data_IF_323498032520
#
_entry.id   IF_323498032520
#
_cell.length_a   1.000
_cell.length_b   1.000
_cell.length_c   1.000
_cell.angle_alpha   90.00
_cell.angle_beta   90.00
_cell.angle_gamma   90.00
#
_symmetry.space_group_name_H-M   'P 1'
#
loop_
_entity.id
_entity.type
_entity.pdbx_description
1 polymer ?
#
# COMPACT_ATOMS: atom_id res chain seq x y z
N UNK A 1 5.10 4.00 19.55
CA UNK A 1 5.68 2.96 19.87
C UNK A 1 4.71 2.03 20.44
N UNK A 2 4.86 1.09 20.18
CA UNK A 2 3.42 -0.27 20.54
C UNK A 2 3.82 -1.19 21.57
N UNK A 3 2.50 -0.98 22.50
CA UNK A 3 2.18 -1.47 23.92
C UNK A 3 2.38 -2.80 23.54
N UNK A 4 2.06 -3.56 22.51
CA UNK A 4 2.55 -4.92 22.70
C UNK A 4 3.62 -5.31 21.40
N UNK A 5 4.20 -6.17 22.02
CA UNK A 5 5.14 -6.90 20.78
C UNK A 5 4.81 -8.29 20.44
N UNK A 6 4.56 -8.91 19.66
CA UNK A 6 4.26 -10.54 19.23
C UNK A 6 5.28 -11.06 18.17
N UNK A 7 6.02 -11.92 18.55
CA UNK A 7 7.15 -13.16 18.29
C UNK A 7 6.08 -14.40 18.00
N UNK A 8 6.36 -14.89 17.06
CA UNK A 8 5.71 -16.10 16.12
C UNK A 8 6.43 -16.60 14.98
N UNK A 9 6.53 -17.89 14.97
CA UNK A 9 6.55 -18.00 13.48
C UNK A 9 6.45 -18.01 12.22
N UNK A 10 6.63 -17.55 10.94
CA UNK A 10 5.69 -17.26 9.94
C UNK A 10 4.79 -18.02 9.48
N UNK A 11 4.71 -18.95 9.44
CA UNK A 11 3.66 -20.48 9.21
C UNK A 11 2.23 -20.06 10.21
N UNK A 12 2.58 -19.13 11.39
CA UNK A 12 1.37 -18.94 12.14
C UNK A 12 1.01 -17.31 11.99
N UNK A 13 1.41 -16.80 10.77
CA UNK A 13 1.00 -15.63 10.25
C UNK A 13 -0.65 -15.66 10.37
N UNK A 14 -1.12 -16.27 10.16
CA UNK A 14 -2.77 -16.35 10.19
C UNK A 14 -4.25 -16.15 10.77
N UNK A 15 -2.83 -17.63 12.16
CA UNK A 15 -3.95 -17.35 13.65
C UNK A 15 -2.89 -16.13 13.91
N UNK A 16 -2.28 -15.36 13.88
CA UNK A 16 -1.46 -14.09 14.78
C UNK A 16 -2.22 -12.84 14.16
N UNK A 17 -2.42 -12.95 12.79
CA UNK A 17 -3.30 -11.88 12.94
C UNK A 17 -4.95 -11.85 13.42
N UNK A 18 -5.37 -12.91 13.89
CA UNK A 18 -6.93 -12.72 14.31
C UNK A 18 -6.68 -12.63 16.28
N UNK A 19 -5.26 -12.57 16.37
CA UNK A 19 -4.91 -12.37 17.94
C UNK A 19 -4.40 -10.71 17.57
N UNK A 20 -3.62 -10.71 16.88
CA UNK A 20 -3.50 -9.04 16.27
C UNK A 20 -4.80 -8.15 16.47
N UNK A 21 -6.11 -8.05 15.59
CA UNK A 21 -7.08 -8.05 15.64
C UNK A 21 -7.93 -8.20 16.96
N UNK A 22 -7.84 -8.65 17.77
CA UNK A 22 -8.61 -9.03 19.21
C UNK A 22 -8.02 -7.76 19.87
N UNK A 23 -6.71 -8.28 20.01
CA UNK A 23 -5.91 -7.08 21.14
C UNK A 23 -6.31 -6.04 20.63
N UNK A 24 -5.99 -5.35 19.30
CA UNK A 24 -6.08 -4.17 18.70
C UNK A 24 -7.70 -3.58 19.20
N UNK A 25 -8.77 -4.35 19.22
CA UNK A 25 -10.24 -4.28 19.65
C UNK A 25 -10.45 -3.61 20.34
N UNK A 26 -9.09 -4.55 21.93
CA UNK A 26 -9.47 -3.73 23.02
C UNK A 26 -8.36 -2.32 23.31
N UNK A 27 -8.03 -1.75 22.57
CA UNK A 27 -7.96 -0.13 21.94
C UNK A 27 -6.17 -0.39 22.09
N UNK A 28 -5.32 -1.40 22.54
CA UNK A 28 -3.90 -1.88 22.27
C UNK A 28 -3.21 -1.53 21.28
N UNK A 29 -2.02 -0.90 21.01
CA UNK A 29 -0.79 -0.54 20.06
C UNK A 29 -0.02 -1.72 20.12
N UNK A 30 -0.21 -2.99 18.55
CA UNK A 30 0.71 -4.07 18.50
C UNK A 30 1.70 -3.89 17.58
N UNK A 31 2.72 -4.76 17.99
CA UNK A 31 4.22 -4.37 17.02
C UNK A 31 4.16 -6.27 16.48
N UNK A 32 3.80 -6.68 15.91
CA UNK A 32 4.14 -7.88 15.83
C UNK A 32 4.29 -8.46 13.76
N UNK A 33 4.98 -7.04 13.04
CA UNK A 33 5.07 -7.11 11.14
C UNK A 33 6.71 -7.26 11.24
N UNK A 34 7.27 -8.30 11.11
CA UNK A 34 8.62 -8.63 10.72
C UNK A 34 9.30 -8.12 9.79
N UNK A 35 8.73 -6.95 8.72
CA UNK A 35 9.39 -6.37 7.56
C UNK A 35 10.27 -5.08 8.45
N UNK A 36 11.45 -5.64 8.36
CA UNK A 36 12.78 -4.56 8.63
C UNK A 36 13.42 -4.70 6.78
N UNK A 37 14.14 -3.31 6.65
CA UNK A 37 14.73 -3.07 5.81
C UNK A 37 15.90 -3.28 5.18
N UNK A 38 16.55 -3.06 4.60
CA UNK A 38 17.83 -3.42 3.86
C UNK A 38 18.79 -2.30 4.67
N UNK A 39 19.75 -2.23 5.16
CA UNK A 39 21.09 -1.52 5.89
C UNK A 39 20.57 -1.02 7.68
N UNK A 40 19.60 -1.52 8.38
CA UNK A 40 19.48 -1.94 9.69
C UNK A 40 19.96 -3.14 10.33
N UNK A 41 20.84 -3.41 11.35
CA UNK A 41 21.18 -4.97 11.10
C UNK A 41 19.85 -5.52 11.75
N UNK A 42 19.39 -6.73 11.65
CA UNK A 42 17.80 -7.40 11.74
C UNK A 42 18.06 -7.36 13.50
N UNK A 43 18.83 -7.65 14.22
CA UNK A 43 18.76 -7.31 15.62
C UNK A 43 18.35 -6.43 15.95
N UNK A 44 18.91 -4.87 15.47
CA UNK A 44 18.91 -3.78 16.66
C UNK A 44 17.50 -3.19 16.24
N UNK A 45 16.52 -3.56 15.26
CA UNK A 45 15.19 -2.78 14.89
C UNK A 45 14.38 -3.77 15.69
N UNK A 46 14.40 -4.94 15.89
CA UNK A 46 13.89 -5.72 16.68
C UNK A 46 14.04 -5.96 18.43
N UNK A 47 15.15 -5.74 18.12
CA UNK A 47 15.62 -5.27 19.87
C UNK A 47 15.43 -4.43 20.21
N UNK A 48 15.23 -2.86 19.04
CA UNK A 48 14.37 -1.59 19.68
C UNK A 48 12.89 -1.64 20.11
N UNK A 49 11.95 -2.53 19.04
CA UNK A 49 10.81 -2.46 19.28
C UNK A 49 10.64 -3.75 20.50
N UNK A 50 11.37 -4.55 20.68
CA UNK A 50 11.42 -5.33 21.81
C UNK A 50 11.42 -4.56 23.05
N UNK A 51 13.02 -4.06 23.14
CA UNK A 51 13.13 -3.15 24.30
C UNK A 51 12.08 -2.50 24.62
N UNK A 52 11.30 -1.60 23.97
CA UNK A 52 10.56 -0.33 23.99
C UNK A 52 9.17 -0.73 24.44
N UNK A 53 8.80 -2.43 24.01
CA UNK A 53 7.30 -2.89 24.39
C UNK A 53 7.51 -3.13 25.94
N UNK A 54 5.97 -2.62 26.19
CA UNK A 54 5.60 -3.06 27.90
C UNK A 54 5.10 -4.29 27.80
N UNK A 55 4.48 -4.96 27.16
CA UNK A 55 4.47 -6.73 26.78
C UNK A 55 4.96 -7.49 25.35
N UNK A 56 5.54 -8.44 25.83
CA UNK A 56 5.76 -9.11 24.79
C UNK A 56 4.97 -10.62 24.66
N UNK A 57 4.08 -10.46 23.82
CA UNK A 57 3.50 -12.23 23.59
C UNK A 57 4.28 -13.18 22.69
N UNK A 58 4.75 -14.22 22.83
CA UNK A 58 5.53 -14.87 22.45
C UNK A 58 4.16 -16.16 22.35
N UNK A 59 4.10 -16.11 21.12
CA UNK A 59 3.46 -17.69 20.25
C UNK A 59 4.09 -19.00 20.20
N UNK A 60 3.78 -20.03 20.95
CA UNK A 60 4.74 -21.03 20.90
C UNK A 60 3.93 -22.06 19.97
N UNK A 61 4.31 -22.27 19.40
CA UNK A 61 3.54 -23.49 17.78
C UNK A 61 4.32 -24.43 17.37
N UNK A 62 3.78 -25.62 17.01
CA UNK A 62 4.78 -27.10 16.19
C UNK A 62 6.36 -25.87 15.47
N UNK A 63 5.96 -24.63 14.97
CA UNK A 63 7.11 -24.14 14.14
C UNK A 63 7.69 -23.37 14.91
N UNK A 64 7.33 -22.27 16.15
CA UNK A 64 8.19 -21.27 17.18
C UNK A 64 9.20 -22.14 18.01
N UNK A 65 8.69 -23.09 18.35
CA UNK A 65 9.13 -24.00 19.14
C UNK A 65 11.27 -24.25 19.09
N UNK A 66 11.10 -24.74 17.68
CA UNK A 66 12.17 -24.78 17.08
C UNK A 66 13.19 -23.63 16.25
N UNK A 67 12.55 -22.45 16.41
CA UNK A 67 12.76 -21.15 15.92
C UNK A 67 14.04 -20.42 17.15
N UNK A 68 15.52 -20.64 16.53
CA UNK A 68 16.21 -19.86 17.28
C UNK A 68 15.74 -18.17 17.83
N UNK A 69 15.55 -17.76 16.73
CA UNK A 69 15.05 -16.21 16.93
C UNK A 69 14.08 -16.23 17.37
N UNK A 70 12.59 -17.55 17.71
CA UNK A 70 11.41 -17.24 18.16
C UNK A 70 12.33 -17.03 20.00
N UNK A 71 13.07 -17.87 20.37
CA UNK A 71 13.87 -18.50 21.98
C UNK A 71 14.87 -16.74 22.22
N UNK A 72 15.19 -16.39 21.32
CA UNK A 72 15.92 -15.05 21.58
C UNK A 72 14.91 -13.64 22.05
N UNK A 73 14.11 -13.99 21.65
CA UNK A 73 13.25 -12.60 21.92
C UNK A 73 12.51 -13.15 22.82
N UNK A 74 11.86 -14.01 23.28
CA UNK A 74 11.00 -14.63 24.08
C UNK A 74 12.22 -14.84 25.65
N UNK A 75 13.47 -15.07 25.35
CA UNK A 75 14.69 -15.01 26.53
C UNK A 75 14.70 -13.11 27.23
N UNK A 76 14.81 -12.56 26.23
CA UNK A 76 14.69 -11.31 26.31
C UNK A 76 13.76 -10.35 26.94
N UNK A 77 12.61 -10.81 26.03
CA UNK A 77 11.37 -10.18 27.26
C UNK A 77 11.44 -11.21 28.20
N UNK A 78 11.49 -12.41 28.88
CA UNK A 78 11.83 -12.90 30.00
C UNK A 78 12.55 -12.50 30.75
N UNK A 79 13.64 -12.07 30.69
CA UNK A 79 14.63 -11.60 31.31
C UNK A 79 14.26 -9.76 31.83
N UNK A 80 13.47 -9.10 31.12
CA UNK A 80 12.39 -8.03 31.08
C UNK A 80 11.69 -8.01 31.86
N UNK A 81 11.06 -9.08 32.35
CA UNK A 81 9.29 -9.66 33.11
C UNK A 81 8.38 -8.75 32.14
N UNK A 82 8.52 -9.37 30.89
CA UNK A 82 7.14 -8.30 29.82
C UNK A 82 7.16 -9.66 29.27
N UNK A 83 7.18 -10.76 29.22
CA UNK A 83 6.85 -12.15 28.89
C UNK A 83 5.29 -12.73 28.96
N UNK A 84 4.58 -12.74 27.73
CA UNK A 84 3.50 -13.37 27.90
C UNK A 84 3.43 -14.61 26.90
N UNK A 85 3.38 -15.31 27.35
CA UNK A 85 3.51 -16.99 26.62
C UNK A 85 2.06 -17.01 26.05
N UNK A 86 1.83 -17.34 25.06
CA UNK A 86 0.58 -18.42 24.47
C UNK A 86 1.16 -19.61 23.41
N UNK A 87 0.02 -20.21 23.34
CA UNK A 87 -0.05 -21.54 23.06
C UNK A 87 -0.94 -21.57 21.78
N UNK A 88 -0.34 -21.90 20.69
CA UNK A 88 -1.40 -21.88 19.25
C UNK A 88 -1.46 -23.45 19.00
N UNK A 89 -0.60 -24.32 19.58
CA UNK A 89 -0.57 -25.74 19.10
C UNK A 89 -0.16 -26.32 20.40
N UNK A 90 -0.77 -28.05 20.81
CA UNK A 90 -0.99 -28.42 21.59
C UNK A 90 0.54 -28.89 22.09
N UNK A 91 1.41 -28.33 22.29
CA UNK A 91 2.91 -28.59 22.35
C UNK A 91 3.31 -27.89 23.46
N UNK A 92 4.81 -28.57 24.27
CA UNK A 92 5.70 -28.47 25.26
C UNK A 92 6.27 -27.25 24.64
N UNK A 93 6.42 -25.67 25.61
CA UNK A 93 7.36 -24.88 25.56
C UNK A 93 8.77 -24.84 25.19
N UNK A 94 9.86 -24.70 24.72
CA UNK A 94 11.02 -24.81 25.79
C UNK A 94 11.35 -24.91 26.94
N UNK A 95 12.46 -25.52 27.28
CA UNK A 95 12.70 -26.01 28.92
C UNK A 95 12.81 -24.50 29.69
N UNK A 96 13.54 -23.83 28.94
CA UNK A 96 13.44 -22.12 29.53
C UNK A 96 12.13 -21.46 29.91
N UNK A 97 11.12 -21.47 29.34
CA UNK A 97 10.03 -21.25 29.60
C UNK A 97 8.56 -21.97 30.25
N UNK A 98 9.17 -23.11 30.29
CA UNK A 98 7.82 -24.13 31.12
C UNK A 98 7.56 -23.84 32.02
N UNK A 99 8.07 -22.77 33.02
CA UNK A 99 7.79 -22.22 34.55
C UNK A 99 7.19 -21.31 34.41
N UNK A 100 6.96 -20.85 32.94
CA UNK A 100 6.08 -19.54 33.25
C UNK A 100 4.34 -19.87 32.93
N UNK A 101 3.58 -19.46 32.86
CA UNK A 101 2.21 -19.77 32.26
C UNK A 101 2.05 -19.63 31.25
N UNK A 102 1.80 -20.11 30.27
CA UNK A 102 1.04 -20.05 28.60
C UNK A 102 -0.66 -19.64 28.74
N UNK A 103 -0.87 -18.87 28.05
CA UNK A 103 -2.51 -18.91 27.55
C UNK A 103 -2.74 -19.78 26.85
N UNK A 104 -3.19 -20.73 26.72
CA UNK A 104 -3.92 -21.56 25.90
C UNK A 104 -5.17 -21.14 24.86
N UNK A 105 -4.25 -20.66 23.37
CA UNK A 105 -4.96 -19.99 22.35
C UNK A 105 -5.22 -21.56 21.26
N UNK A 106 -5.13 -23.05 21.52
CA UNK A 106 -4.86 -23.72 20.65
C UNK A 106 -6.31 -23.84 19.67
N UNK A 107 -7.56 -23.58 20.65
CA UNK A 107 -8.60 -23.83 19.86
C UNK A 107 -9.32 -22.05 19.66
N UNK A 108 -8.47 -20.85 19.41
CA UNK A 108 -8.84 -19.87 19.10
C UNK A 108 -9.12 -19.59 17.66
N UNK A 109 -10.17 -18.71 17.50
CA UNK A 109 -10.80 -18.63 16.22
C UNK A 109 -11.70 -19.86 15.47
N UNK A 110 -12.59 -20.56 16.09
CA UNK A 110 -13.02 -21.55 16.21
C UNK A 110 -14.27 -21.72 15.97
N UNK A 111 -14.30 -20.45 16.94
CA UNK A 111 -15.87 -19.93 16.93
C UNK A 111 -16.81 -20.27 18.27
N UNK A 112 -16.14 -21.29 19.64
CA UNK A 112 -15.94 -21.27 20.71
C UNK A 112 -15.92 -19.85 21.49
N UNK A 113 -16.86 -19.43 22.61
CA UNK A 113 -16.76 -18.61 23.43
C UNK A 113 -15.10 -18.69 24.15
N UNK A 114 -14.26 -18.51 23.85
CA UNK A 114 -12.91 -18.15 24.57
C UNK A 114 -12.67 -17.58 25.56
N UNK A 115 -13.02 -18.09 26.49
CA UNK A 115 -12.83 -17.24 28.07
C UNK A 115 -11.17 -17.53 28.34
N UNK A 116 -10.48 -18.14 28.06
CA UNK A 116 -9.09 -18.31 27.70
C UNK A 116 -8.26 -16.80 27.27
N UNK A 117 -9.33 -16.38 26.08
CA UNK A 117 -8.97 -15.04 25.79
C UNK A 117 -8.96 -13.93 26.31
N UNK A 118 -10.21 -13.79 26.88
CA UNK A 118 -10.98 -12.85 27.94
C UNK A 118 -9.49 -12.35 28.94
N UNK A 119 -9.17 -13.52 29.49
CA UNK A 119 -8.56 -14.04 30.59
C UNK A 119 -6.58 -13.67 30.16
N UNK A 120 -6.36 -13.51 29.14
CA UNK A 120 -5.23 -12.85 28.49
C UNK A 120 -5.70 -11.68 28.10
N UNK A 121 -6.82 -10.62 28.26
CA UNK A 121 -6.66 -9.98 28.52
C UNK A 121 -6.74 -9.06 29.37
N UNK A 122 -6.90 -9.75 30.30
CA UNK A 122 -6.78 -8.97 31.74
C UNK A 122 -5.40 -9.07 32.31
N UNK A 123 -4.77 -9.99 31.76
CA UNK A 123 -3.89 -10.66 32.17
C UNK A 123 -2.61 -9.31 31.64
N UNK A 124 -2.87 -8.97 30.13
CA UNK A 124 -2.09 -8.00 29.19
C UNK A 124 -2.40 -6.66 30.01
N UNK A 125 -3.92 -5.89 30.60
CA UNK A 125 -4.27 -4.78 31.17
C UNK A 125 -3.14 -4.91 32.83
N UNK A 126 -3.02 -5.77 32.96
CA UNK A 126 -2.31 -5.83 34.43
C UNK A 126 -0.81 -5.60 33.97
N UNK A 127 -0.38 -6.13 33.02
CA UNK A 127 1.21 -5.44 32.29
C UNK A 127 1.04 -4.22 31.66
N UNK A 128 0.35 -4.20 30.95
CA UNK A 128 0.50 -2.85 30.01
C UNK A 128 -0.52 -1.56 30.54
N UNK A 129 -1.23 -1.56 31.32
CA UNK A 129 -2.25 -0.42 32.49
C UNK A 129 -3.52 -0.30 31.25
N UNK A 130 -4.19 0.16 31.83
CA UNK A 130 -5.74 0.69 30.20
C UNK A 130 -4.85 1.65 29.35
N UNK A 131 -5.62 1.13 28.14
CA UNK A 131 -5.52 1.60 26.88
C UNK A 131 -5.06 3.33 26.80
N UNK A 132 -3.92 3.97 26.54
CA UNK A 132 -3.93 5.30 26.59
C UNK A 132 -5.10 6.16 25.96
N UNK A 133 -5.70 6.43 26.77
CA UNK A 133 -7.39 7.89 27.18
C UNK A 133 -7.21 8.49 25.70
N UNK A 134 -6.04 8.89 24.42
CA UNK A 134 -5.69 9.05 23.49
C UNK A 134 -7.00 8.46 22.74
N UNK A 135 -7.17 7.05 22.61
CA UNK A 135 -8.16 6.21 21.73
C UNK A 135 -9.81 6.14 22.56
N UNK A 136 -10.22 6.92 23.67
CA UNK A 136 -11.30 6.21 24.28
C UNK A 136 -12.66 6.62 24.32
N UNK A 137 -12.80 7.79 22.90
CA UNK A 137 -13.62 8.67 22.68
C UNK A 137 -14.67 8.24 21.53
N UNK A 138 -15.40 6.95 21.37
CA UNK A 138 -16.44 6.29 20.41
C UNK A 138 -17.27 5.62 21.24
N UNK A 139 -18.45 5.15 21.69
CA UNK A 139 -19.83 6.19 21.23
C UNK A 139 -20.68 6.24 22.32
N UNK A 140 -21.76 7.41 22.21
CA UNK A 140 -22.67 7.29 22.60
C UNK A 140 -23.16 8.76 22.84
N UNK A 141 -24.17 9.06 22.55
CA UNK A 141 -24.91 10.47 21.62
C UNK A 141 -25.23 11.34 22.69
N UNK A 142 -24.38 12.29 21.94
CA UNK A 142 -24.44 13.75 22.49
C UNK A 142 -24.87 14.20 21.40
N UNK A 143 -26.55 14.65 21.17
CA UNK A 143 -27.53 15.84 20.35
C UNK A 143 -26.32 16.96 20.01
N UNK A 144 -25.77 17.07 18.96
CA UNK A 144 -25.32 18.51 18.29
C UNK A 144 -25.82 18.39 17.68
N UNK A 145 -25.62 19.67 17.05
CA UNK A 145 -26.21 20.59 15.63
C UNK A 145 -25.36 20.35 14.63
N UNK A 146 -26.29 19.91 13.25
CA UNK A 146 -25.60 19.92 12.07
C UNK A 146 -24.09 20.20 12.10
N UNK A 147 -23.27 19.75 12.08
CA UNK A 147 -22.09 19.71 11.81
C UNK A 147 -21.91 19.23 10.50
N UNK A 148 -21.43 19.43 9.09
CA UNK A 148 -21.51 19.13 7.72
C UNK A 148 -20.79 17.68 8.10
N UNK A 149 -21.31 16.69 7.51
CA UNK A 149 -20.51 15.55 7.06
C UNK A 149 -19.80 16.53 6.10
N UNK A 150 -18.24 15.68 5.88
CA UNK A 150 -17.24 15.56 4.95
C UNK A 150 -18.27 14.27 4.48
N UNK A 151 -18.64 14.50 3.46
CA UNK A 151 -19.24 13.61 2.34
C UNK A 151 -17.91 13.25 1.77
N UNK A 152 -18.10 11.97 1.59
CA UNK A 152 -16.17 11.44 0.17
C UNK A 152 -16.22 12.33 -0.28
N UNK A 153 -15.02 13.27 -0.30
CA UNK A 153 -14.36 14.12 -1.71
C UNK A 153 -14.39 13.70 -2.23
N UNK A 154 -15.10 13.27 -3.68
CA UNK A 154 -15.16 12.85 -4.63
C UNK A 154 -14.49 14.41 -5.65
N UNK A 155 -12.92 14.02 -5.85
CA UNK A 155 -12.91 14.67 -6.40
C UNK A 155 -13.63 14.88 -7.65
N UNK A 156 -13.16 16.51 -7.86
CA UNK A 156 -13.94 16.72 -9.18
C UNK A 156 -12.84 17.78 -10.18
N UNK A 157 -13.04 16.77 -11.42
CA UNK A 157 -12.38 18.06 -12.21
C UNK A 157 -12.73 18.59 -13.21
N UNK A 158 -12.24 19.35 -14.07
CA UNK A 158 -13.08 20.41 -14.92
C UNK A 158 -14.09 19.86 -15.92
N UNK A 159 -13.90 18.56 -16.02
CA UNK A 159 -15.03 18.03 -17.05
C UNK A 159 -16.08 17.63 -16.38
N UNK A 160 -15.94 17.88 -14.88
CA UNK A 160 -17.20 17.41 -13.90
C UNK A 160 -17.24 15.76 -13.51
N UNK A 161 -16.32 15.08 -13.73
CA UNK A 161 -15.77 13.60 -13.51
C UNK A 161 -15.55 13.77 -12.28
N UNK A 162 -16.50 12.99 -11.13
CA UNK A 162 -15.88 12.14 -9.86
C UNK A 162 -14.87 11.15 -9.65
N UNK A 163 -13.77 11.39 -8.80
CA UNK A 163 -12.89 9.93 -8.90
C UNK A 163 -12.83 9.67 -7.23
N UNK A 164 -12.77 8.80 -7.33
CA UNK A 164 -12.00 8.23 -6.12
C UNK A 164 -11.51 7.90 -5.95
N UNK A 165 -10.98 8.00 -4.26
CA UNK A 165 -9.58 8.50 -3.55
C UNK A 165 -9.21 7.55 -2.75
N UNK A 166 -8.01 7.29 -2.66
CA UNK A 166 -7.57 6.32 -1.45
C UNK A 166 -6.16 6.61 -0.93
N UNK A 167 -6.09 6.77 0.58
CA UNK A 167 -5.04 7.18 1.30
C UNK A 167 -4.55 5.67 1.09
N UNK A 168 -2.69 6.42 0.62
CA UNK A 168 -1.87 5.09 0.89
C UNK A 168 -0.64 5.33 1.77
N UNK A 169 -0.37 5.54 2.66
CA UNK A 169 0.30 6.50 3.62
C UNK A 169 -0.20 7.47 3.91
N UNK A 170 0.80 8.51 4.30
CA UNK A 170 0.69 9.98 3.89
C UNK A 170 0.13 10.47 2.66
N UNK A 171 -0.05 9.83 1.53
CA UNK A 171 -0.04 10.27 0.38
C UNK A 171 -1.53 10.22 0.09
N UNK A 172 -2.69 11.06 -0.52
CA UNK A 172 -3.81 10.79 -1.11
C UNK A 172 -3.89 10.47 -2.47
N UNK A 173 -4.11 9.13 -2.84
CA UNK A 173 -4.12 9.32 -4.45
C UNK A 173 -5.39 9.21 -5.24
N UNK A 174 -5.75 9.20 -6.25
CA UNK A 174 -6.52 8.61 -7.40
C UNK A 174 -6.74 6.75 -6.93
N UNK A 175 -7.56 6.39 -7.16
CA UNK A 175 -7.86 4.97 -7.65
C UNK A 175 -8.34 4.68 -8.98
N UNK A 176 -8.75 6.23 -9.47
CA UNK A 176 -9.09 5.69 -11.16
C UNK A 176 -8.05 6.40 -11.66
N UNK A 177 -7.88 6.04 -13.17
CA UNK A 177 -6.88 6.93 -14.02
C UNK A 177 -7.46 8.57 -14.29
N UNK A 178 -7.01 9.65 -14.39
CA UNK A 178 -7.58 10.69 -14.79
C UNK A 178 -7.69 10.49 -16.43
N UNK A 179 -8.80 11.46 -16.33
CA UNK A 179 -9.63 11.39 -17.49
C UNK A 179 -10.26 12.80 -18.16
N UNK A 180 -9.38 13.96 -17.86
CA UNK A 180 -10.05 15.41 -18.59
C UNK A 180 -9.46 15.62 -19.65
N UNK A 181 -10.13 16.16 -20.58
CA UNK A 181 -10.31 16.92 -22.13
C UNK A 181 -9.76 18.58 -21.87
N UNK A 182 -9.61 18.88 -20.43
CA UNK A 182 -9.14 20.10 -20.67
C UNK A 182 -8.19 20.40 -19.41
N UNK A 183 -7.32 21.66 -19.79
CA UNK A 183 -6.67 22.09 -18.47
C UNK A 183 -7.35 22.55 -17.45
N UNK A 184 -6.85 23.13 -16.55
CA UNK A 184 -7.03 23.52 -15.06
C UNK A 184 -7.68 24.76 -15.60
N UNK A 185 -7.30 25.12 -16.75
CA UNK A 185 -7.24 26.71 -17.17
C UNK A 185 -8.75 26.78 -18.24
N UNK A 186 -9.78 25.76 -18.47
CA UNK A 186 -10.38 25.01 -19.10
C UNK A 186 -10.04 25.31 -20.99
N UNK A 187 -9.05 25.44 -20.92
CA UNK A 187 -8.15 25.44 -22.04
C UNK A 187 -8.87 24.12 -22.50
N UNK A 188 -8.77 23.60 -23.55
CA UNK A 188 -8.68 22.09 -24.51
C UNK A 188 -7.46 21.86 -24.54
N UNK A 189 -7.17 20.51 -24.27
CA UNK A 189 -6.22 19.70 -24.72
C UNK A 189 -6.34 18.78 -26.22
N UNK A 190 -5.66 19.37 -27.01
CA UNK A 190 -5.94 18.44 -28.10
C UNK A 190 -6.27 16.59 -28.24
N UNK A 191 -7.28 16.02 -28.90
CA UNK A 191 -7.27 14.89 -28.58
C UNK A 191 -6.70 14.65 -30.35
N UNK A 192 -5.63 14.06 -30.24
CA UNK A 192 -5.27 13.33 -31.32
C UNK A 192 -4.94 11.99 -32.15
N UNK A 193 -5.39 11.46 -32.78
CA UNK A 193 -5.52 10.06 -33.15
C UNK A 193 -4.89 9.86 -34.23
N UNK A 194 -3.95 10.37 -34.97
CA UNK A 194 -3.28 9.72 -36.11
C UNK A 194 -1.76 9.84 -35.44
N UNK A 195 -1.37 8.74 -36.10
CA UNK A 195 -0.23 8.42 -35.88
C UNK A 195 0.91 8.96 -35.99
N UNK A 196 1.15 9.84 -37.29
CA UNK A 196 2.12 10.52 -37.85
C UNK A 196 2.24 12.20 -36.81
N UNK A 197 0.80 12.48 -36.78
CA UNK A 197 0.76 13.80 -36.09
C UNK A 197 1.32 13.99 -34.63
N UNK A 198 0.57 12.38 -34.24
CA UNK A 198 1.30 12.66 -33.00
C UNK A 198 2.73 11.91 -32.47
N UNK A 199 3.19 11.50 -33.32
CA UNK A 199 4.63 11.41 -33.51
C UNK A 199 5.34 12.41 -33.65
N UNK A 200 5.09 13.54 -34.06
CA UNK A 200 5.73 15.25 -34.53
C UNK A 200 5.19 15.96 -33.52
N UNK A 201 4.07 15.36 -32.19
CA UNK A 201 4.11 16.78 -31.23
C UNK A 201 4.91 17.06 -30.26
N UNK A 202 4.45 18.42 -29.92
CA UNK A 202 5.53 19.30 -29.23
C UNK A 202 4.60 20.01 -28.29
N UNK A 203 3.46 19.60 -28.32
CA UNK A 203 2.46 20.24 -27.65
C UNK A 203 1.44 18.73 -26.60
N UNK A 204 0.91 19.67 -25.88
CA UNK A 204 0.06 18.30 -25.16
C UNK A 204 -0.81 17.67 -25.78
N UNK A 205 -1.13 16.59 -25.25
CA UNK A 205 -2.35 15.71 -26.28
C UNK A 205 -2.43 14.66 -25.47
N UNK A 206 -4.16 14.18 -26.09
CA UNK A 206 -4.32 12.74 -25.54
C UNK A 206 -5.27 11.92 -26.32
N UNK A 207 -5.42 10.74 -26.49
CA UNK A 207 -6.14 9.91 -26.87
C UNK A 207 -6.52 8.98 -25.93
N UNK A 208 -7.60 8.16 -26.86
CA UNK A 208 -8.08 6.79 -26.39
C UNK A 208 -7.32 5.31 -26.78
N UNK A 209 -6.85 4.62 -25.92
CA UNK A 209 -5.81 3.31 -26.06
C UNK A 209 -6.79 2.81 -27.76
N UNK A 210 -6.03 2.36 -28.64
CA UNK A 210 -6.44 2.27 -30.12
C UNK A 210 -7.70 3.21 -30.76
N UNK A 211 -7.35 4.81 -30.26
CA UNK A 211 -8.59 5.86 -29.90
C UNK A 211 -9.85 5.04 -30.24
N UNK A 212 -10.31 4.17 -29.36
CA UNK A 212 -11.22 3.49 -29.22
C UNK A 212 -11.60 4.16 -28.10
N UNK A 213 -13.63 4.77 -28.33
CA UNK A 213 -14.23 4.94 -26.91
C UNK A 213 -14.91 3.78 -25.68
N UNK A 214 -14.60 2.61 -26.13
CA UNK A 214 -14.87 1.70 -25.27
C UNK A 214 -13.77 1.47 -24.22
N UNK A 215 -12.17 1.07 -24.53
CA UNK A 215 -11.36 1.47 -24.40
C UNK A 215 -11.58 2.41 -23.18
N UNK A 216 -11.79 3.84 -24.16
CA UNK A 216 -11.54 5.09 -22.96
C UNK A 216 -12.70 5.21 -21.66
N UNK A 217 -13.60 4.00 -21.77
CA UNK A 217 -14.67 4.04 -20.31
C UNK A 217 -14.27 3.19 -19.41
N UNK A 218 -12.58 2.18 -20.06
CA UNK A 218 -12.09 1.33 -18.81
C UNK A 218 -11.14 2.00 -18.64
N UNK A 219 -10.49 2.15 -19.12
CA UNK A 219 -8.96 2.37 -18.86
C UNK A 219 -8.74 4.14 -18.74
N UNK A 220 -9.51 4.95 -19.20
CA UNK A 220 -9.62 6.50 -19.72
C UNK A 220 -8.57 6.74 -20.50
N UNK A 221 -8.15 8.18 -20.69
CA UNK A 221 -7.31 8.91 -21.55
C UNK A 221 -5.70 8.32 -21.62
N UNK A 222 -4.85 8.55 -22.52
CA UNK A 222 -3.80 8.38 -22.61
C UNK A 222 -2.99 9.84 -22.82
N UNK A 223 -2.14 10.47 -21.89
CA UNK A 223 -1.30 11.60 -21.94
C UNK A 223 -0.09 11.73 -22.46
N UNK A 224 0.10 12.61 -23.43
CA UNK A 224 1.52 12.35 -24.07
C UNK A 224 2.29 13.33 -22.43
N UNK A 225 3.57 13.48 -22.29
CA UNK A 225 3.86 14.34 -21.18
C UNK A 225 4.14 15.64 -21.18
N UNK A 226 3.75 16.63 -22.65
CA UNK A 226 3.83 17.76 -22.96
C UNK A 226 2.04 17.95 -22.07
N UNK A 227 1.20 17.44 -22.17
CA UNK A 227 -0.02 17.89 -20.85
C UNK A 227 0.37 17.55 -19.62
N UNK A 228 1.13 16.39 -19.65
CA UNK A 228 1.74 15.99 -17.93
C UNK A 228 2.30 17.29 -17.14
N UNK A 229 3.07 18.11 -17.58
CA UNK A 229 3.89 19.04 -17.59
C UNK A 229 3.52 20.63 -17.91
N UNK A 230 2.35 20.81 -18.54
CA UNK A 230 1.60 21.86 -19.20
C UNK A 230 1.36 23.25 -18.46
N UNK A 231 1.99 24.21 -18.04
CA UNK A 231 1.82 24.99 -17.35
C UNK A 231 0.31 25.19 -16.94
N UNK A 232 -0.15 25.27 -17.96
CA UNK A 232 -2.44 25.51 -17.55
C UNK A 232 -2.53 24.19 -16.79
N UNK A 233 -1.70 23.04 -16.04
CA UNK A 233 -2.44 22.33 -15.24
C UNK A 233 -3.04 21.13 -15.98
N UNK A 234 -2.40 19.90 -15.99
CA UNK A 234 -3.43 18.83 -16.31
C UNK A 234 -4.30 18.12 -14.78
N UNK A 235 -3.89 18.40 -13.90
CA UNK A 235 -4.76 17.72 -12.76
C UNK A 235 -5.50 18.51 -12.48
N UNK A 236 -6.53 18.27 -11.16
CA UNK A 236 -7.69 18.87 -10.85
C UNK A 236 -6.69 20.03 -9.62
N UNK A 237 -7.69 21.18 -9.18
CA UNK A 237 -7.58 21.89 -8.09
C UNK A 237 -7.11 21.00 -7.12
N UNK A 238 -6.14 21.47 -6.19
CA UNK A 238 -5.69 20.96 -5.07
C UNK A 238 -5.01 19.60 -5.61
N UNK A 239 -4.65 19.09 -6.02
CA UNK A 239 -3.85 17.93 -6.88
C UNK A 239 -3.32 18.03 -8.03
N UNK A 240 -1.76 17.35 -7.95
CA UNK A 240 -1.27 17.20 -8.84
C UNK A 240 -0.77 15.86 -9.64
N UNK A 241 0.09 15.89 -10.38
CA UNK A 241 0.59 14.49 -11.13
C UNK A 241 1.87 14.29 -10.21
N UNK A 242 2.11 12.57 -9.62
CA UNK A 242 3.02 12.81 -8.89
C UNK A 242 4.63 12.57 -9.60
N UNK A 243 5.36 13.61 -8.67
CA UNK A 243 6.88 13.43 -8.99
C UNK A 243 7.34 12.49 -8.99
N UNK A 244 8.81 11.92 -9.25
CA UNK A 244 9.29 11.07 -9.36
C UNK A 244 9.61 10.38 -7.72
N UNK A 245 10.15 11.90 -6.76
CA UNK A 245 9.96 10.99 -5.71
C UNK A 245 8.39 10.83 -4.94
N UNK A 246 7.65 11.22 -5.06
CA UNK A 246 6.60 11.34 -4.74
C UNK A 246 6.09 9.32 -5.14
N UNK A 247 6.34 9.04 -6.36
CA UNK A 247 6.40 7.53 -6.58
C UNK A 247 7.36 6.46 -5.73
N UNK A 248 8.39 7.41 -5.51
CA UNK A 248 9.26 6.77 -4.73
C UNK A 248 8.61 6.33 -3.09
N UNK A 249 7.64 7.86 -2.50
CA UNK A 249 7.46 7.54 -1.41
C UNK A 249 6.13 6.58 -1.33
N UNK A 250 5.40 6.37 -2.14
CA UNK A 250 4.54 5.33 -2.33
C UNK A 250 5.40 3.84 -2.52
N UNK A 251 5.81 4.28 -2.74
CA UNK A 251 6.87 2.53 -3.63
C UNK A 251 7.60 2.09 -1.95
N UNK A 252 8.22 2.54 -1.70
CA UNK A 252 8.94 2.74 -0.39
C UNK A 252 7.96 2.71 0.87
N UNK A 253 6.37 3.00 0.81
CA UNK A 253 5.32 3.13 1.85
C UNK A 253 5.00 1.29 2.01
N UNK A 254 4.79 1.09 0.52
CA UNK A 254 4.52 -0.26 0.26
C UNK A 254 5.08 -1.65 0.22
N UNK A 255 6.93 -1.12 1.02
CA UNK A 255 7.83 -2.74 1.45
C UNK A 255 8.55 -2.34 0.47
N UNK A 256 9.03 -1.73 -0.59
CA UNK A 256 10.16 -1.30 -1.64
C UNK A 256 11.47 -0.70 -0.88
N UNK A 257 12.86 -1.50 -0.67
CA UNK A 257 13.84 -0.31 0.07
C UNK A 257 14.12 0.65 -0.64
N UNK A 258 15.22 1.65 -0.09
CA UNK A 258 15.25 2.67 -0.54
C UNK A 258 16.15 2.84 -1.65
N UNK A 259 17.16 1.59 -1.60
CA UNK A 259 18.08 1.27 -2.44
C UNK A 259 17.48 0.82 -3.74
N UNK A 260 16.77 -0.23 -3.36
CA UNK A 260 15.67 -0.53 -4.82
C UNK A 260 15.06 0.30 -5.25
N UNK A 261 14.09 1.44 -4.68
CA UNK A 261 13.53 2.83 -4.88
C UNK A 261 14.20 4.07 -5.83
N UNK A 262 15.54 3.53 -5.60
CA UNK A 262 16.87 5.30 -6.58
C UNK A 262 17.18 4.06 -7.59
N UNK A 263 16.82 2.66 -8.00
CA UNK A 263 17.37 2.20 -8.90
C UNK A 263 16.56 2.40 -10.64
N UNK A 264 17.15 2.26 -11.38
CA UNK A 264 16.07 1.84 -13.09
C UNK A 264 15.81 0.92 -13.22
N UNK A 265 14.89 0.47 -14.11
CA UNK A 265 14.61 -0.73 -14.42
C UNK A 265 13.39 -1.43 -13.36
N UNK A 266 13.68 -2.43 -13.34
CA UNK A 266 12.77 -3.51 -13.30
C UNK A 266 13.05 -3.82 -10.97
N UNK A 267 12.24 -3.33 -10.31
CA UNK A 267 12.80 -3.32 -9.10
C UNK A 267 11.13 -3.67 -7.86
N UNK A 268 12.33 -3.99 -6.91
CA UNK A 268 10.89 -4.09 -5.58
C UNK A 268 10.18 -5.39 -6.21
N UNK A 269 9.11 -6.13 -5.18
CA UNK A 269 8.33 -6.60 -5.28
C UNK A 269 6.76 -6.35 -4.76
N UNK A 270 6.39 -5.18 -5.11
CA UNK A 270 4.97 -4.39 -4.08
C UNK A 270 4.08 -3.70 -5.40
N UNK A 271 4.63 -4.02 -6.88
CA UNK A 271 3.54 -3.79 -7.92
C UNK A 271 2.06 -4.51 -7.73
N UNK A 272 2.13 -6.09 -7.37
CA UNK A 272 0.76 -7.11 -7.21
C UNK A 272 -0.17 -6.09 -6.66
N UNK A 273 0.20 -5.43 -5.40
CA UNK A 273 -0.45 -4.92 -3.93
C UNK A 273 -0.88 -3.65 -4.99
N UNK A 274 -0.87 -2.85 -5.86
CA UNK A 274 -1.31 -1.63 -6.82
C UNK A 274 -2.47 -2.16 -7.76
N UNK A 275 -1.63 -3.61 -9.08
CA UNK A 275 -2.51 -3.96 -9.48
C UNK A 275 -4.25 -4.56 -9.14
N UNK A 276 -4.81 -4.60 -9.84
CA UNK A 276 -6.20 -5.16 -9.72
C UNK A 276 -6.09 -6.33 -9.63
N UNK A 277 -6.93 -6.68 -8.78
CA UNK A 277 -6.83 -7.97 -8.42
C UNK A 277 -7.77 -8.70 -9.55
N UNK A 278 -7.44 -10.21 -9.67
CA UNK A 278 -8.15 -11.06 -10.90
C UNK A 278 -7.23 -10.74 -12.18
N UNK A 279 -8.39 -11.34 -13.48
CA UNK A 279 -7.56 -11.28 -14.24
C UNK A 279 -8.85 -10.54 -15.44
N UNK A 280 -9.67 -9.48 -15.10
CA UNK A 280 -10.58 -8.74 -15.64
C UNK A 280 -10.26 -8.02 -16.42
N UNK A 281 -9.12 -7.00 -16.37
CA UNK A 281 -8.77 -5.88 -17.09
C UNK A 281 -6.95 -6.39 -17.18
N UNK A 282 -6.45 -7.42 -16.90
CA UNK A 282 -5.19 -8.18 -16.72
C UNK A 282 -5.02 -9.39 -17.61
N UNK A 283 -4.19 -9.52 -18.52
CA UNK A 283 -3.62 -10.99 -19.24
C UNK A 283 -3.30 -12.16 -18.33
N UNK A 284 -3.51 -13.18 -18.06
CA UNK A 284 -2.90 -13.87 -17.25
C UNK A 284 -1.46 -14.18 -17.13
N UNK A 285 -0.40 -13.94 -15.90
CA UNK A 285 -1.20 -14.34 -15.01
C UNK A 285 -1.61 -14.20 -13.85
N UNK A 286 -1.59 -12.17 -14.25
CA UNK A 286 -1.85 -11.08 -13.54
C UNK A 286 -0.87 -11.62 -12.36
N UNK A 287 0.58 -12.02 -12.22
CA UNK A 287 1.21 -11.94 -10.64
C UNK A 287 1.12 -11.44 -9.77
N UNK A 288 0.97 -12.24 -8.43
CA UNK A 288 0.65 -11.44 -7.23
C UNK A 288 -0.69 -10.46 -7.00
N UNK A 289 -1.18 -10.43 -7.81
CA UNK A 289 -2.04 -9.12 -7.91
C UNK A 289 -2.82 -9.77 -6.34
N UNK A 290 -3.29 -8.67 -5.70
CA UNK A 290 -3.75 -8.54 -4.52
C UNK A 290 -4.87 -7.04 -4.74
N UNK A 291 -4.30 -6.01 -5.20
CA UNK A 291 -5.49 -4.88 -4.87
C UNK A 291 -5.11 -4.47 -3.53
N UNK A 292 -4.69 -4.76 -2.28
CA UNK A 292 -4.62 -4.34 -1.03
C UNK A 292 -4.42 -3.20 -0.69
N UNK A 293 -4.19 -2.42 -1.86
CA UNK A 293 -3.54 -0.59 -1.45
C UNK A 293 -5.03 0.01 -2.15
N UNK A 294 -6.33 -0.81 -2.68
CA UNK A 294 -7.00 0.17 -3.38
C UNK A 294 -6.51 0.91 -4.44
N UNK A 295 -5.29 0.85 -4.88
CA UNK A 295 -4.71 1.71 -5.73
C UNK A 295 -5.32 1.42 -7.36
N UNK A 296 -5.87 -0.03 -7.56
CA UNK A 296 -6.44 -0.77 -8.58
C UNK A 296 -6.07 -0.05 -10.12
N UNK A 297 -4.98 -0.71 -10.23
CA UNK A 297 -4.06 0.09 -11.64
C UNK A 297 -4.50 -1.23 -12.86
N UNK A 298 -5.30 -0.29 -13.67
CA UNK A 298 -5.98 -1.57 -15.18
C UNK A 298 -4.80 -1.78 -16.16
N UNK A 299 -4.46 -2.17 -16.63
CA UNK A 299 -3.68 -2.71 -17.41
C UNK A 299 -3.87 -2.36 -18.92
N UNK A 300 -4.09 -0.61 -18.98
CA UNK A 300 -4.56 -0.08 -20.28
C UNK A 300 -3.79 0.02 -21.64
N UNK A 301 -2.19 -0.29 -21.14
CA UNK A 301 -1.37 -0.58 -22.12
C UNK A 301 -0.99 1.40 -22.15
N UNK A 302 -0.28 1.35 -23.54
CA UNK A 302 0.33 2.74 -23.98
C UNK A 302 0.21 3.15 -25.33
N UNK A 303 0.17 4.01 -25.96
CA UNK A 303 0.83 4.96 -26.85
C UNK A 303 2.14 4.92 -27.28
N UNK A 304 3.25 4.54 -28.01
CA UNK A 304 4.57 5.12 -28.33
C UNK A 304 4.30 6.19 -28.97
N UNK A 305 5.93 7.02 -29.09
CA UNK A 305 5.89 7.28 -29.32
C UNK A 305 5.71 8.18 -30.81
N UNK A 306 5.72 7.20 -31.50
CA UNK A 306 5.46 7.08 -33.22
C UNK A 306 4.13 7.01 -33.32
N UNK A 307 3.24 6.45 -32.53
CA UNK A 307 2.21 6.76 -32.71
C UNK A 307 1.21 4.97 -32.52
N UNK A 308 2.01 4.08 -32.51
CA UNK A 308 1.12 2.97 -32.65
C UNK A 308 0.70 2.17 -30.62
N UNK A 309 0.08 1.45 -30.88
CA UNK A 309 -0.60 1.24 -29.27
C UNK A 309 0.38 0.09 -28.87
N UNK A 310 -0.26 -0.21 -27.40
CA UNK A 310 0.96 -1.01 -27.14
C UNK A 310 0.67 -2.14 -25.99
N UNK A 311 0.46 -3.32 -25.50
CA UNK A 311 0.43 -3.44 -24.28
C UNK A 311 -1.20 -3.42 -23.37
N UNK A 312 -2.23 -3.71 -23.88
CA UNK A 312 -2.84 -3.70 -23.08
C UNK A 312 -4.07 -4.76 -23.06
N UNK A 313 -4.10 -4.86 -21.43
CA UNK A 313 -4.25 -6.30 -20.70
C UNK A 313 -2.77 -6.63 -20.30
N UNK A 314 -1.45 -5.98 -21.01
CA UNK A 314 -0.17 -6.39 -20.26
C UNK A 314 0.69 -5.70 -19.37
N UNK A 315 0.61 -4.13 -19.38
CA UNK A 315 1.08 -3.00 -18.61
C UNK A 315 0.04 -2.17 -18.33
N UNK A 316 -0.18 -1.91 -17.19
CA UNK A 316 -0.44 -0.17 -16.72
C UNK A 316 0.42 0.58 -16.51
N UNK A 317 1.06 1.80 -17.06
CA UNK A 317 1.71 2.52 -17.48
C UNK A 317 1.34 3.98 -16.94
N UNK A 318 2.44 4.70 -16.30
CA UNK A 318 1.78 5.97 -15.10
C UNK A 318 2.69 7.10 -15.62
N UNK A 319 2.92 7.92 -15.88
CA UNK A 319 3.66 9.10 -15.76
C UNK A 319 3.81 9.89 -14.81
N UNK A 320 5.33 10.18 -14.49
CA UNK A 320 5.69 11.29 -13.71
C UNK A 320 5.52 12.64 -14.15
N UNK A 321 5.59 13.54 -13.22
CA UNK A 321 6.08 15.04 -13.43
C UNK A 321 7.18 15.48 -13.77
N UNK A 322 8.23 14.54 -13.48
CA UNK A 322 9.36 14.94 -13.15
C UNK A 322 10.49 14.52 -14.30
N UNK A 323 10.57 15.31 -14.91
CA UNK A 323 11.73 15.30 -16.34
C UNK A 323 12.63 14.91 -15.85
N UNK A 324 13.80 14.62 -17.55
CA UNK A 324 14.82 13.93 -17.33
C UNK A 324 15.29 14.75 -18.46
N UNK A 325 16.57 15.39 -18.43
CA UNK A 325 17.03 16.08 -19.60
C UNK A 325 15.79 16.96 -20.61
N UNK A 326 15.88 17.09 -21.92
CA UNK A 326 15.05 17.81 -22.44
C UNK A 326 13.68 16.86 -23.70
N UNK A 327 14.29 15.53 -23.30
CA UNK A 327 13.78 14.49 -24.90
C UNK A 327 12.90 13.53 -23.61
N UNK A 328 13.31 13.06 -22.52
CA UNK A 328 12.01 12.15 -21.86
C UNK A 328 11.93 12.45 -20.77
N UNK A 329 11.12 11.50 -20.08
CA UNK A 329 10.77 11.63 -18.46
C UNK A 329 10.48 10.47 -17.25
N UNK A 330 10.23 10.75 -15.94
CA UNK A 330 10.32 9.20 -15.57
C UNK A 330 8.33 8.65 -15.42
N UNK A 331 8.32 7.54 -15.71
CA UNK A 331 7.47 6.29 -15.47
C UNK A 331 7.38 5.75 -14.53
N UNK A 332 6.29 4.72 -14.69
CA UNK A 332 6.21 3.93 -13.73
C UNK A 332 5.44 2.40 -14.58
N UNK A 333 5.99 1.65 -14.71
CA UNK A 333 4.82 0.71 -15.28
C UNK A 333 4.63 -0.91 -14.44
N UNK A 334 3.32 -1.35 -14.61
CA UNK A 334 3.42 -2.79 -13.51
C UNK A 334 2.59 -3.79 -14.52
N UNK A 335 3.94 -4.99 -14.73
CA UNK A 335 3.47 -6.10 -15.64
C UNK A 335 2.28 -7.02 -14.96
N UNK A 336 1.75 -7.48 -16.15
CA UNK A 336 1.27 -8.88 -15.72
C UNK A 336 1.82 -10.21 -15.15
N UNK A 337 3.24 -10.08 -16.10
CA UNK A 337 3.88 -11.74 -15.80
C UNK A 337 4.81 -11.16 -14.21
N UNK A 338 5.00 -10.30 -13.69
CA UNK A 338 5.48 -9.76 -12.56
C UNK A 338 4.53 -9.14 -11.26
N UNK A 339 5.41 -9.02 -10.28
CA UNK A 339 5.08 -8.19 -9.14
C UNK A 339 5.58 -7.18 -8.84
N UNK A 340 7.08 -6.85 -9.82
CA UNK A 340 7.96 -5.61 -9.55
C UNK A 340 7.17 -4.62 -10.20
N UNK A 341 8.14 -3.46 -10.20
CA UNK A 341 7.32 -2.11 -10.42
C UNK A 341 8.82 -1.91 -11.35
N UNK A 342 8.24 -1.23 -12.71
CA UNK A 342 9.46 -0.40 -14.09
C UNK A 342 9.34 0.99 -13.54
N UNK A 343 10.51 1.52 -13.02
CA UNK A 343 10.91 2.65 -13.17
C UNK A 343 11.73 2.77 -13.89
N UNK A 344 11.34 3.76 -15.13
CA UNK A 344 12.07 3.91 -17.02
C UNK A 344 11.73 5.35 -16.89
N UNK A 345 12.61 5.68 -18.25
CA UNK A 345 12.70 7.05 -18.88
C UNK A 345 11.83 6.73 -20.12
N UNK A 346 11.12 7.53 -20.59
CA UNK A 346 10.30 7.62 -21.67
C UNK A 346 9.94 9.16 -22.83
N UNK A 347 10.02 8.65 -23.79
CA UNK A 347 9.63 10.30 -25.05
C UNK A 347 9.03 10.60 -23.83
N UNK A 348 8.60 11.84 -24.31
CA UNK A 348 7.22 12.93 -23.82
C UNK A 348 6.22 12.97 -24.29
N UNK A 349 6.07 12.42 -25.76
CA UNK A 349 5.42 11.88 -26.62
C UNK A 349 4.79 10.42 -26.55
N UNK A 350 5.41 9.93 -25.52
CA UNK A 350 4.81 8.27 -25.57
C UNK A 350 2.97 8.49 -24.39
N UNK A 351 1.95 8.14 -24.99
CA UNK A 351 0.76 8.38 -24.08
C UNK A 351 0.61 7.35 -22.88
N UNK A 352 0.23 8.25 -21.90
CA UNK A 352 0.12 6.90 -20.81
C UNK A 352 -0.75 7.67 -19.76
N UNK A 353 -1.14 6.50 -18.74
CA UNK A 353 -2.47 7.21 -17.87
C UNK A 353 -1.67 8.08 -17.02
N UNK A 354 -2.60 8.85 -16.32
CA UNK A 354 -2.37 9.87 -15.16
C UNK A 354 -2.88 8.89 -13.87
N UNK A 355 -2.28 9.16 -12.82
CA UNK A 355 -2.94 9.34 -11.64
C UNK A 355 -2.48 10.12 -11.08
N UNK A 356 -3.49 10.86 -10.10
CA UNK A 356 -3.06 12.29 -9.25
C UNK A 356 -2.48 12.15 -7.69
N UNK A 357 -2.16 13.06 -7.34
CA UNK A 357 -1.54 12.79 -6.06
C UNK A 357 -2.12 13.89 -5.31
N UNK A 358 -2.79 14.42 -4.02
CA UNK A 358 -2.64 15.60 -3.71
C UNK A 358 -2.17 16.17 -3.00
N UNK A 359 -2.69 17.57 -3.02
CA UNK A 359 -1.33 18.38 -2.46
C UNK A 359 -1.47 18.29 -0.97
N UNK A 360 -0.21 19.24 -0.63
CA UNK A 360 -0.02 18.79 1.13
C UNK A 360 -1.08 20.17 2.12
#
# INVERSE_FOLDING_TARGET
MADIFISYAREDLKRIKLLVEALTKQGWSVFWDRRIRAGQKFSSVIENELQNAQCAIVAWSEHSVNSDWVHDEATEAKERNILVPVLLDVIKPPMGFRRIHAADLTVFGTGKRDSVLEQLFEDIREIVGEPSRLHRDVEEPIKRKPEERMEPFDLVDVDGATYKTIQIGKQVWMAENLDVSRYRNGDAIPRVQDPEKWAELTTGAWCYYDNDTGNGRVYGKLYNWYAVNDPRGLAPEGWHVPSDKEWQELERFLGMSRYDAEKTGLRGSIGGKLKEAGSLHWREPNAGATNETGFTALAGGYRYYNGGFFYIGGYASFWSSSAYGDAIAWNRKLSYLGTEVYRDLSNRRVGMSVRCVRDD
#
